data_IF_808485037758
#
_entry.id   IF_808485037758
#
_cell.length_a   1.000
_cell.length_b   1.000
_cell.length_c   1.000
_cell.angle_alpha   90.00
_cell.angle_beta   90.00
_cell.angle_gamma   90.00
#
_symmetry.space_group_name_H-M   'P 1'
#
loop_
_entity.id
_entity.type
_entity.pdbx_description
1 polymer ?
#
# COMPACT_ATOMS: atom_id res chain seq x y z
N UNK A 1 30.60 2.33 -3.16
CA UNK A 1 29.58 1.40 -4.41
C UNK A 1 28.30 2.39 -4.45
N UNK A 2 28.58 2.72 -5.61
CA UNK A 2 27.28 4.14 -6.04
C UNK A 2 25.74 3.13 -5.58
N UNK A 3 25.16 3.66 -4.55
CA UNK A 3 23.56 3.23 -4.80
C UNK A 3 22.92 2.94 -6.55
N UNK A 4 22.19 2.12 -6.33
CA UNK A 4 21.16 1.99 -7.79
C UNK A 4 20.46 3.21 -7.66
N UNK A 5 20.80 3.99 -8.75
CA UNK A 5 19.34 5.22 -8.80
C UNK A 5 18.36 4.65 -8.71
N UNK A 6 17.67 4.64 -7.95
CA UNK A 6 15.88 4.08 -7.52
C UNK A 6 15.36 3.14 -9.08
N UNK A 7 15.51 2.07 -8.09
CA UNK A 7 14.54 1.05 -8.55
C UNK A 7 13.28 2.22 -7.98
N UNK A 8 12.27 2.05 -8.97
CA UNK A 8 10.94 2.64 -8.76
C UNK A 8 10.00 2.17 -7.79
N UNK A 9 10.41 1.69 -6.73
CA UNK A 9 9.77 1.27 -5.90
C UNK A 9 7.76 1.51 -5.61
N UNK A 10 7.45 0.99 -5.04
CA UNK A 10 6.36 1.22 -4.58
C UNK A 10 6.24 2.85 -4.21
N UNK A 11 4.82 3.37 -4.41
CA UNK A 11 4.81 4.71 -3.88
C UNK A 11 5.67 4.72 -2.19
N UNK A 12 6.02 5.83 -1.27
CA UNK A 12 6.28 5.82 0.11
C UNK A 12 5.08 5.31 0.93
N UNK A 13 4.29 5.80 0.11
CA UNK A 13 2.58 5.76 1.14
C UNK A 13 1.62 4.41 0.97
N UNK A 14 1.96 4.20 -0.19
CA UNK A 14 1.35 2.81 -0.67
C UNK A 14 1.30 1.77 0.22
N UNK A 15 2.41 0.78 0.95
CA UNK A 15 1.91 -0.01 2.12
C UNK A 15 1.08 0.75 3.35
N UNK A 16 0.99 2.16 3.47
CA UNK A 16 -0.32 2.81 4.33
C UNK A 16 -1.50 2.66 3.66
N UNK A 17 -1.97 3.22 2.57
CA UNK A 17 -2.53 3.11 1.98
C UNK A 17 -3.98 1.40 1.80
N UNK A 18 -2.99 0.64 2.00
CA UNK A 18 -2.90 -1.09 1.64
C UNK A 18 -3.69 -1.17 2.64
N UNK A 19 -2.86 -0.56 4.24
CA UNK A 19 -3.10 -1.19 5.35
C UNK A 19 -4.58 -0.57 5.79
N UNK A 20 -4.48 0.36 5.52
CA UNK A 20 -6.06 1.54 5.47
C UNK A 20 -7.19 0.81 5.11
N UNK A 21 -7.50 0.50 3.27
CA UNK A 21 -7.53 -0.38 2.77
C UNK A 21 -8.57 -1.96 3.63
N UNK A 22 -7.55 -2.62 3.87
CA UNK A 22 -7.48 -4.02 5.12
C UNK A 22 -8.28 -3.46 5.92
N UNK A 23 -7.76 -2.81 6.93
CA UNK A 23 -8.92 -2.41 7.87
C UNK A 23 -10.19 -1.92 8.01
N UNK A 24 -10.94 -0.92 7.06
CA UNK A 24 -11.80 -0.51 6.31
C UNK A 24 -12.15 -2.24 5.53
N UNK A 25 -11.72 -2.98 4.99
CA UNK A 25 -12.61 -3.89 4.51
C UNK A 25 -13.11 -4.90 5.61
N UNK A 26 -13.03 -4.70 6.48
CA UNK A 26 -12.88 -5.20 8.01
C UNK A 26 -14.10 -4.58 8.86
N UNK A 27 -13.62 -3.50 9.35
CA UNK A 27 -14.12 -2.78 10.03
C UNK A 27 -14.93 -1.05 8.85
N UNK A 28 -16.28 -1.26 8.09
CA UNK A 28 -16.21 -0.07 7.34
C UNK A 28 -16.91 0.80 7.84
N UNK A 29 -16.97 0.83 9.51
CA UNK A 29 -17.18 2.07 9.88
C UNK A 29 -16.02 2.84 10.43
N UNK A 30 -14.72 2.50 10.37
CA UNK A 30 -13.57 3.07 10.48
C UNK A 30 -13.11 3.87 8.81
N UNK A 31 -13.17 5.14 8.92
CA UNK A 31 -12.84 5.88 7.88
C UNK A 31 -11.49 6.73 8.00
N UNK A 32 -10.73 6.28 9.03
CA UNK A 32 -9.96 7.58 8.94
C UNK A 32 -8.72 6.36 9.68
N UNK A 33 -7.20 6.74 9.36
CA UNK A 33 -6.27 5.89 10.17
C UNK A 33 -5.23 6.86 10.30
N UNK A 34 -4.41 6.98 11.22
CA UNK A 34 -3.20 7.02 11.58
C UNK A 34 -2.27 5.96 11.06
N UNK A 35 -1.33 5.73 10.07
CA UNK A 35 -0.24 4.39 10.16
C UNK A 35 0.78 4.66 9.97
N UNK A 36 1.81 4.35 10.99
CA UNK A 36 3.10 4.35 11.13
C UNK A 36 3.96 3.78 10.59
N UNK A 37 4.66 3.83 9.71
CA UNK A 37 5.43 2.76 9.40
C UNK A 37 6.61 2.45 10.12
N UNK A 38 7.25 1.73 10.71
CA UNK A 38 7.92 1.57 11.84
C UNK A 38 9.45 1.62 11.45
N UNK A 39 9.55 0.87 10.12
CA UNK A 39 10.61 0.87 9.49
C UNK A 39 11.13 0.86 8.02
N UNK A 40 11.92 1.04 7.22
CA UNK A 40 12.79 1.70 7.78
C UNK A 40 13.29 2.79 8.48
N UNK A 41 12.39 3.94 8.84
CA UNK A 41 12.10 5.24 9.51
C UNK A 41 10.98 5.10 10.12
N UNK A 42 11.24 6.18 11.31
CA UNK A 42 9.83 6.57 12.02
C UNK A 42 8.78 7.32 11.07
N UNK A 43 8.07 7.14 10.27
CA UNK A 43 7.07 7.92 9.76
C UNK A 43 5.07 7.68 9.93
N UNK A 44 4.41 8.47 10.29
CA UNK A 44 3.00 8.59 10.42
C UNK A 44 2.52 9.13 9.22
N UNK A 45 2.00 8.22 8.61
CA UNK A 45 1.02 8.79 7.31
C UNK A 45 -0.45 8.82 7.84
N UNK A 46 -0.98 10.01 7.92
CA UNK A 46 -2.76 10.28 7.94
C UNK A 46 -3.53 10.12 7.05
N UNK A 47 -4.51 8.76 6.71
CA UNK A 47 -5.12 8.13 5.76
C UNK A 47 -6.59 8.86 5.99
N UNK A 48 -7.27 9.58 5.54
CA UNK A 48 -8.48 10.07 5.22
C UNK A 48 -9.05 9.36 4.46
N UNK A 49 -10.28 8.41 3.97
CA UNK A 49 -11.50 8.23 3.14
C UNK A 49 -12.51 9.60 2.52
N UNK A 50 -11.89 9.90 1.54
CA UNK A 50 -12.88 11.06 1.39
C UNK A 50 -13.64 10.82 -0.04
N UNK A 51 -13.79 10.02 -0.52
CA UNK A 51 -14.94 9.17 -1.45
C UNK A 51 -14.72 7.78 -1.58
N UNK A 52 -16.16 7.13 -2.01
CA UNK A 52 -16.26 6.29 -1.77
C UNK A 52 -17.83 6.32 -2.90
N UNK A 53 -17.43 5.12 -3.63
CA UNK A 53 -18.60 4.61 -4.78
C UNK A 53 -18.28 3.55 -4.49
N UNK A 54 -19.37 2.78 -5.35
CA UNK A 54 -19.72 1.28 -5.34
C UNK A 54 -17.95 0.52 -5.95
N UNK A 55 -17.81 0.92 -6.62
CA UNK A 55 -16.05 0.32 -7.69
C UNK A 55 -14.97 1.18 -7.35
N UNK A 56 -15.19 2.32 -6.51
CA UNK A 56 -14.06 2.85 -5.97
C UNK A 56 -14.02 3.35 -4.99
N UNK A 57 -12.40 3.48 -3.87
CA UNK A 57 -12.49 4.77 -2.98
C UNK A 57 -11.12 5.42 -3.43
N UNK A 58 -11.70 6.83 -2.41
CA UNK A 58 -10.47 7.77 -2.65
C UNK A 58 -10.12 8.10 -0.95
N UNK A 59 -8.59 7.59 -0.67
CA UNK A 59 -8.08 7.72 0.08
C UNK A 59 -7.19 8.88 0.12
N UNK A 60 -6.97 10.26 0.89
CA UNK A 60 -6.19 11.39 0.72
C UNK A 60 -5.44 10.82 2.08
N UNK A 61 -3.84 11.03 1.66
CA UNK A 61 -2.69 10.83 2.34
C UNK A 61 -2.16 11.99 2.57
N UNK A 62 -1.92 12.59 4.13
CA UNK A 62 -0.95 13.95 4.22
C UNK A 62 -1.95 15.28 4.58
N UNK A 63 -1.55 16.31 4.70
CA UNK A 63 -1.95 17.77 5.28
C UNK A 63 -1.69 18.85 4.13
N UNK A 64 -0.62 19.24 3.68
CA UNK A 64 -0.23 20.46 3.53
C UNK A 64 0.03 19.85 1.75
N UNK A 65 0.32 18.85 1.60
CA UNK A 65 0.74 18.23 0.06
C UNK A 65 -0.14 17.22 -0.02
N UNK A 66 -1.49 17.09 -0.21
CA UNK A 66 -2.03 15.64 -0.16
C UNK A 66 -1.64 14.70 -1.37
N UNK A 67 -1.54 13.32 -1.22
CA UNK A 67 -1.77 12.65 -2.25
C UNK A 67 -2.90 12.11 -1.87
N UNK A 68 -3.54 11.69 -3.59
CA UNK A 68 -4.70 10.98 -3.31
C UNK A 68 -4.36 10.02 -4.45
N UNK A 69 -4.91 8.41 -3.47
CA UNK A 69 -4.81 7.11 -3.89
C UNK A 69 -6.37 6.45 -3.87
N UNK A 70 -6.94 6.17 -5.41
CA UNK A 70 -7.81 5.68 -5.88
C UNK A 70 -7.62 5.07 -5.89
N UNK A 71 -8.55 3.26 -5.18
CA UNK A 71 -8.30 2.15 -5.11
C UNK A 71 -9.84 1.68 -5.93
N UNK A 72 -9.93 1.01 -7.35
CA UNK A 72 -10.46 0.16 -8.12
C UNK A 72 -10.72 -1.42 -7.36
N UNK A 73 -12.08 -2.19 -6.91
CA UNK A 73 -12.20 -3.27 -6.79
C UNK A 73 -12.58 -4.00 -7.94
N UNK A 74 -11.96 -5.19 -7.97
CA UNK A 74 -12.08 -6.15 -8.14
C UNK A 74 -12.10 -7.63 -7.97
N UNK A 75 -12.73 -8.88 -8.32
CA UNK A 75 -12.75 -9.98 -7.77
C UNK A 75 -13.75 -9.64 -6.38
N UNK A 76 -14.97 -10.00 -5.71
CA UNK A 76 -15.28 -9.88 -4.89
C UNK A 76 -14.63 -9.08 -4.10
N UNK A 77 -14.03 -7.92 -4.00
CA UNK A 77 -13.23 -6.94 -3.09
C UNK A 77 -11.93 -7.37 -2.81
N UNK A 78 -11.14 -8.87 -3.28
CA UNK A 78 -9.77 -9.75 -3.21
C UNK A 78 -8.82 -9.14 -4.09
N UNK A 79 -9.01 -8.35 -5.34
CA UNK A 79 -8.04 -7.76 -6.26
C UNK A 79 -8.35 -6.36 -6.04
N UNK A 80 -7.66 -5.89 -6.02
CA UNK A 80 -7.30 -4.04 -6.11
C UNK A 80 -6.36 -3.73 -6.94
N UNK A 81 -7.02 -2.47 -7.16
CA UNK A 81 -5.70 -1.09 -8.01
C UNK A 81 -5.71 -0.36 -7.88
N UNK A 82 -4.83 0.57 -6.89
CA UNK A 82 -3.99 1.65 -6.38
C UNK A 82 -3.65 2.32 -7.67
N UNK A 83 -4.21 3.61 -7.56
CA UNK A 83 -3.41 4.74 -8.97
C UNK A 83 -3.35 6.10 -8.08
N UNK A 84 -2.32 6.72 -8.10
CA UNK A 84 -2.36 7.66 -7.21
C UNK A 84 -1.81 9.13 -8.12
N UNK A 85 -2.49 10.08 -8.30
CA UNK A 85 -2.91 11.00 -8.84
C UNK A 85 -1.75 11.85 -9.54
N UNK A 86 -0.76 11.41 -8.85
CA UNK A 86 0.73 12.33 -9.00
C UNK A 86 1.40 11.30 -10.02
N UNK A 87 1.18 10.10 -10.17
CA UNK A 87 1.54 9.27 -10.79
C UNK A 87 0.97 8.30 -11.66
N UNK A 88 1.71 8.14 -13.13
CA UNK A 88 0.81 7.53 -14.24
C UNK A 88 1.10 6.02 -13.71
N UNK A 89 1.84 5.34 -12.55
CA UNK A 89 1.82 4.12 -12.43
C UNK A 89 0.88 3.43 -11.68
N UNK A 90 0.30 2.25 -12.24
CA UNK A 90 -0.75 1.74 -11.40
C UNK A 90 -0.04 0.50 -10.60
N UNK A 91 -0.43 -0.06 -9.43
CA UNK A 91 -0.24 -0.93 -8.61
C UNK A 91 -1.53 -1.53 -8.50
N UNK A 92 -1.10 -3.55 -8.63
CA UNK A 92 -1.91 -4.40 -8.35
C UNK A 92 -2.15 -5.27 -7.46
N UNK A 93 -2.72 -5.53 -6.86
CA UNK A 93 -2.71 -6.41 -5.89
C UNK A 93 -3.97 -7.18 -5.54
N UNK A 94 -4.14 -8.01 -4.69
CA UNK A 94 -4.86 -9.09 -3.99
C UNK A 94 -4.54 -9.48 -2.66
N UNK A 95 -5.57 -9.43 -1.36
CA UNK A 95 -6.19 -9.64 -0.58
C UNK A 95 -6.57 -10.84 -0.41
N UNK A 96 -6.07 -12.18 0.49
CA UNK A 96 -6.28 -13.22 0.47
C UNK A 96 -6.12 -13.70 2.10
N UNK A 97 -7.30 -13.33 3.21
CA UNK A 97 -7.37 -13.67 4.12
C UNK A 97 -6.67 -12.52 4.86
N UNK A 98 -5.03 -13.02 5.27
CA UNK A 98 -4.16 -12.45 5.74
C UNK A 98 -2.92 -12.52 5.37
N UNK A 99 -2.95 -12.46 3.79
CA UNK A 99 -1.64 -12.51 3.07
C UNK A 99 -2.09 -11.16 1.88
N UNK A 100 -1.26 -10.55 1.57
CA UNK A 100 -0.85 -9.92 0.57
C UNK A 100 -0.46 -10.15 -0.82
N UNK A 101 -0.91 -10.19 -1.73
CA UNK A 101 -0.10 -10.52 -3.13
C UNK A 101 0.00 -9.74 -4.18
N UNK A 102 0.75 -8.93 -4.97
CA UNK A 102 0.61 -8.21 -5.97
C UNK A 102 0.74 -8.79 -7.37
N UNK A 103 0.07 -8.04 -8.44
CA UNK A 103 -0.06 -7.99 -9.63
C UNK A 103 0.97 -7.11 -10.27
N UNK A 104 2.10 -7.78 -11.18
CA UNK A 104 2.88 -6.72 -12.30
C UNK A 104 2.73 -5.64 -11.72
N UNK A 105 3.83 -5.09 -11.77
CA UNK A 105 4.06 -3.30 -11.46
C UNK A 105 4.87 -3.17 -13.19
N UNK A 106 3.95 -2.89 -13.93
CA UNK A 106 4.77 -2.23 -15.14
C UNK A 106 5.23 -0.63 -15.10
N UNK A 107 6.43 -0.57 -14.92
CA UNK A 107 6.88 0.86 -15.02
C UNK A 107 7.30 1.04 -16.50
N UNK A 108 7.33 2.60 -16.96
CA UNK A 108 7.32 2.86 -18.43
C UNK A 108 8.67 2.30 -19.05
N UNK A 109 10.06 1.79 -17.61
CA UNK A 109 11.07 0.74 -18.03
C UNK A 109 10.98 -0.38 -18.30
N UNK A 110 9.98 -1.15 -17.90
CA UNK A 110 9.46 -2.67 -18.21
C UNK A 110 10.28 -3.06 -16.54
N UNK A 111 10.61 -2.46 -15.75
CA UNK A 111 10.99 -3.43 -14.38
C UNK A 111 9.57 -3.82 -13.32
N UNK A 112 9.27 -5.39 -13.54
CA UNK A 112 8.49 -5.71 -12.67
C UNK A 112 9.21 -5.72 -11.42
N UNK A 113 8.73 -5.37 -10.07
CA UNK A 113 8.65 -5.83 -8.63
C UNK A 113 7.75 -6.91 -8.35
N UNK A 114 7.99 -7.64 -7.71
CA UNK A 114 7.17 -8.44 -6.95
C UNK A 114 7.35 -8.60 -5.56
N UNK A 115 5.93 -8.13 -4.54
CA UNK A 115 5.40 -7.51 -3.19
C UNK A 115 4.82 -9.13 -2.65
N UNK A 116 5.46 -9.48 -1.80
CA UNK A 116 4.05 -10.39 -0.96
C UNK A 116 4.22 -8.95 0.41
N UNK A 117 3.02 -9.29 1.33
CA UNK A 117 2.44 -8.88 2.61
C UNK A 117 1.85 -9.56 3.34
N UNK A 118 2.36 -10.09 4.61
CA UNK A 118 1.29 -10.68 6.09
C UNK A 118 0.66 -9.66 6.90
N UNK A 119 -0.22 -9.84 7.19
CA UNK A 119 -1.32 -9.09 8.23
C UNK A 119 -1.19 -9.67 9.89
N UNK A 120 -0.72 -9.39 10.41
CA UNK A 120 0.09 -10.19 12.01
C UNK A 120 -1.21 -10.47 13.24
N UNK A 121 -1.84 -8.74 13.14
CA UNK A 121 -2.72 -9.47 14.45
C UNK A 121 -3.70 -8.40 14.58
N UNK A 122 -4.88 -9.16 14.83
CA UNK A 122 -6.68 -8.21 14.61
C UNK A 122 -6.96 -6.82 15.55
N UNK A 123 -6.52 -6.87 16.17
CA UNK A 123 -6.60 -4.82 17.11
C UNK A 123 -5.69 -4.13 16.78
N UNK A 124 -4.15 -4.22 15.82
CA UNK A 124 -2.82 -3.74 15.60
C UNK A 124 -2.55 -4.43 14.40
N UNK A 125 -2.98 -4.13 13.20
CA UNK A 125 -2.42 -4.69 12.08
C UNK A 125 -1.10 -4.19 11.17
N UNK A 126 -0.09 -4.98 11.43
CA UNK A 126 1.08 -4.77 10.77
C UNK A 126 1.54 -5.45 8.87
N UNK A 127 2.05 -4.98 8.63
CA UNK A 127 2.25 -5.45 7.05
C UNK A 127 4.04 -5.49 7.12
N UNK A 128 4.19 -6.59 6.13
CA UNK A 128 5.75 -6.09 6.13
C UNK A 128 5.50 -6.43 4.51
N UNK A 129 6.51 -5.86 4.16
CA UNK A 129 6.64 -6.05 2.49
C UNK A 129 8.13 -6.21 2.19
N UNK A 130 8.34 -7.19 1.64
CA UNK A 130 9.12 -7.72 0.85
C UNK A 130 9.43 -7.53 -0.36
N UNK A 131 10.50 -6.70 -1.37
CA UNK A 131 10.31 -6.84 -2.75
C UNK A 131 11.40 -7.79 -3.17
N UNK A 132 11.25 -8.32 -4.50
CA UNK A 132 11.78 -8.91 -5.26
C UNK A 132 12.32 -8.47 -6.72
N UNK A 133 13.60 -8.39 -7.65
CA UNK A 133 13.88 -7.90 -8.76
C UNK A 133 13.34 -8.65 -9.88
N UNK A 134 13.06 -8.11 -11.04
CA UNK A 134 12.89 -9.26 -12.23
C UNK A 134 13.80 -9.94 -12.44
N UNK A 135 15.32 -10.73 -11.91
CA UNK A 135 16.40 -11.39 -12.18
C UNK A 135 16.50 -12.41 -10.83
N UNK A 136 14.87 -12.22 -9.92
CA UNK A 136 15.07 -13.05 -8.91
C UNK A 136 15.26 -12.71 -7.53
N UNK A 137 16.98 -11.50 -7.54
CA UNK A 137 17.02 -11.25 -6.37
C UNK A 137 16.34 -10.60 -5.55
N UNK A 138 16.63 -11.39 -4.57
CA UNK A 138 15.71 -9.86 -3.42
C UNK A 138 16.69 -9.11 -3.24
N UNK A 139 15.88 -7.74 -3.29
CA UNK A 139 16.75 -6.24 -2.55
C UNK A 139 15.63 -6.65 -0.78
N UNK A 140 16.59 -6.90 0.09
CA UNK A 140 16.23 -6.42 1.54
C UNK A 140 16.17 -5.21 1.39
N UNK A 141 15.16 -4.29 1.59
CA UNK A 141 14.47 -3.25 1.70
C UNK A 141 12.47 -3.59 2.57
N UNK A 142 13.20 -3.98 3.69
CA UNK A 142 11.46 -4.33 4.24
C UNK A 142 11.14 -3.26 4.71
N UNK A 143 9.88 -2.64 4.46
CA UNK A 143 8.76 -1.53 5.35
C UNK A 143 7.95 -2.40 6.09
N UNK A 144 7.58 -2.26 7.38
CA UNK A 144 6.92 -2.33 8.65
C UNK A 144 5.87 -1.34 8.40
N UNK A 145 4.68 -1.89 8.62
CA UNK A 145 3.91 -0.56 8.75
C UNK A 145 2.53 -0.82 10.11
N UNK A 146 2.43 -0.01 11.37
CA UNK A 146 1.37 -0.45 12.51
C UNK A 146 0.15 0.85 12.21
N UNK A 147 -0.75 -0.03 12.43
CA UNK A 147 -2.21 0.78 12.37
C UNK A 147 -1.79 2.01 14.05
N UNK A 148 -1.74 3.19 14.01
CA UNK A 148 -1.63 3.76 15.74
C UNK A 148 -2.99 4.19 16.24
N UNK A 149 -4.11 4.55 15.26
CA UNK A 149 -5.48 4.60 15.54
C UNK A 149 -6.26 4.63 14.55
N UNK A 150 -7.46 4.09 14.32
CA UNK A 150 -8.51 4.52 13.65
C UNK A 150 -10.00 4.78 13.80
N UNK A 151 -10.36 5.23 13.33
CA UNK A 151 -11.91 6.71 13.83
C UNK A 151 -12.90 7.11 12.38
#
# INVERSE_FOLDING_TARGET
MPQPRYAKSLQPHSGAVIMALYHFLKHPDKLNFDIRMTEPFSRVYRIILEGRTRDELIFRTGKDWPCYSRIYFHSNNTEFRIQHDHSPVKEEFRIEGRKLYMGDLRTESGMRVEFEGEFFQPTTLELKEDFRLPDGRLINDRRYYQVDSAW
#
